data_IF_026032122521
#
_entry.id   IF_026032122521
#
_cell.length_a   1.000
_cell.length_b   1.000
_cell.length_c   1.000
_cell.angle_alpha   90.00
_cell.angle_beta   90.00
_cell.angle_gamma   90.00
#
_symmetry.space_group_name_H-M   'P 1'
#
loop_
_entity.id
_entity.type
_entity.pdbx_description
1 polymer ?
#
# COMPACT_ATOMS: atom_id res chain seq x y z
N UNK A 1 16.48 3.57 23.87
CA UNK A 1 15.88 4.43 23.63
C UNK A 1 15.60 3.39 22.00
N UNK A 2 14.79 2.62 21.98
CA UNK A 2 15.03 1.63 20.87
C UNK A 2 13.77 1.18 20.08
N UNK A 3 12.98 2.27 20.12
CA UNK A 3 11.79 1.73 19.70
C UNK A 3 11.13 2.31 18.70
N UNK A 4 11.62 1.94 17.81
CA UNK A 4 11.14 1.75 16.32
C UNK A 4 10.48 0.41 15.46
N UNK A 5 9.10 0.38 15.88
CA UNK A 5 8.34 -0.56 15.22
C UNK A 5 8.72 -1.01 14.11
N UNK A 6 9.68 -0.32 13.07
CA UNK A 6 10.29 -1.11 12.01
C UNK A 6 11.61 -0.43 11.63
N UNK A 7 12.52 -0.19 12.74
CA UNK A 7 13.75 0.12 12.15
C UNK A 7 14.79 -0.76 12.85
N UNK A 8 15.69 -1.51 12.08
CA UNK A 8 16.93 -1.82 12.33
C UNK A 8 17.59 -3.28 13.11
N UNK A 9 16.58 -3.43 14.40
CA UNK A 9 17.03 -4.66 14.91
C UNK A 9 15.81 -5.44 15.57
N UNK A 10 14.63 -5.16 14.51
CA UNK A 10 13.70 -6.54 14.92
C UNK A 10 13.25 -7.15 13.49
N UNK A 11 14.31 -7.15 12.30
CA UNK A 11 13.50 -7.81 10.93
C UNK A 11 14.19 -9.24 11.34
N UNK A 12 12.95 -10.01 11.27
CA UNK A 12 13.13 -12.05 11.26
C UNK A 12 13.72 -11.84 9.84
N UNK A 13 15.01 -13.18 9.93
CA UNK A 13 15.11 -13.35 8.71
C UNK A 13 13.76 -13.77 7.23
N UNK A 14 12.77 -13.46 7.63
CA UNK A 14 11.47 -13.52 7.21
C UNK A 14 10.97 -12.25 6.63
N UNK A 15 10.71 -11.48 7.66
CA UNK A 15 10.62 -9.98 7.64
C UNK A 15 11.59 -9.43 6.61
N UNK A 16 12.98 -9.68 5.94
CA UNK A 16 14.23 -9.01 5.35
C UNK A 16 14.06 -9.59 3.99
N UNK A 17 13.10 -11.39 3.92
CA UNK A 17 13.30 -11.85 2.52
C UNK A 17 11.97 -11.19 1.92
N UNK A 18 10.36 -11.05 3.00
CA UNK A 18 9.58 -10.25 2.64
C UNK A 18 9.66 -8.36 2.28
N UNK A 19 10.65 -8.38 2.67
CA UNK A 19 11.04 -6.46 2.29
C UNK A 19 11.85 -6.60 1.06
N UNK A 20 12.81 -7.65 0.73
CA UNK A 20 13.92 -7.78 -0.47
C UNK A 20 12.75 -7.63 -1.64
N UNK A 21 11.61 -8.76 -1.12
CA UNK A 21 10.80 -9.30 -2.26
C UNK A 21 9.82 -8.00 -2.65
N UNK A 22 9.45 -6.92 -1.68
CA UNK A 22 9.15 -5.74 -2.42
C UNK A 22 9.86 -4.23 -2.38
N UNK A 23 11.34 -4.70 -3.29
CA UNK A 23 12.17 -3.95 -3.85
C UNK A 23 11.70 -3.55 -5.45
N UNK A 24 12.07 -2.44 -5.79
CA UNK A 24 12.25 -1.77 -7.28
C UNK A 24 12.96 -3.27 -8.02
N UNK A 25 14.27 -3.60 -7.39
CA UNK A 25 14.52 -5.27 -8.60
C UNK A 25 13.83 -6.13 -8.79
N UNK A 26 12.53 -6.61 -7.74
CA UNK A 26 11.96 -7.51 -7.71
C UNK A 26 10.59 -7.27 -8.72
N UNK A 27 10.14 -5.87 -9.05
CA UNK A 27 9.59 -5.01 -10.00
C UNK A 27 10.17 -5.21 -11.56
N UNK A 28 11.87 -5.08 -11.72
CA UNK A 28 12.30 -4.82 -13.17
C UNK A 28 12.47 -6.41 -13.53
N UNK A 29 12.88 -7.41 -12.45
CA UNK A 29 13.06 -8.63 -12.92
C UNK A 29 11.62 -9.17 -13.63
N UNK A 30 10.41 -8.94 -12.65
CA UNK A 30 9.25 -9.25 -13.36
C UNK A 30 8.71 -8.91 -14.39
N UNK A 31 8.95 -6.89 -14.70
CA UNK A 31 8.61 -6.57 -15.96
C UNK A 31 9.32 -7.25 -16.80
N UNK A 32 10.76 -7.71 -16.77
CA UNK A 32 11.84 -8.40 -18.02
C UNK A 32 11.34 -9.59 -17.86
N UNK A 33 10.80 -10.65 -16.68
CA UNK A 33 10.71 -12.31 -17.39
C UNK A 33 9.21 -12.25 -18.61
N UNK A 34 8.59 -11.00 -18.36
CA UNK A 34 7.12 -10.60 -19.29
C UNK A 34 7.41 -10.19 -20.55
N UNK A 35 8.62 -9.58 -20.67
CA UNK A 35 8.77 -9.25 -22.20
C UNK A 35 9.93 -10.66 -22.84
N UNK A 36 10.26 -11.46 -22.30
CA UNK A 36 10.90 -12.79 -22.43
C UNK A 36 10.50 -13.80 -22.82
N UNK A 37 9.29 -14.05 -21.93
CA UNK A 37 8.26 -15.31 -21.96
C UNK A 37 6.88 -14.28 -22.38
N UNK A 38 6.39 -14.21 -23.59
CA UNK A 38 5.33 -13.39 -23.55
C UNK A 38 4.24 -14.68 -23.24
N UNK A 39 4.15 -15.41 -23.49
CA UNK A 39 3.33 -16.68 -23.51
C UNK A 39 3.13 -17.10 -22.36
N UNK A 40 3.96 -16.85 -20.81
CA UNK A 40 3.87 -16.61 -19.55
C UNK A 40 3.57 -15.41 -18.58
N UNK A 41 3.17 -14.63 -19.27
CA UNK A 41 2.80 -13.04 -19.01
C UNK A 41 2.20 -13.42 -17.53
N UNK A 42 3.30 -12.97 -16.57
CA UNK A 42 2.37 -12.57 -15.36
C UNK A 42 1.68 -11.49 -15.04
N UNK A 43 0.48 -11.06 -14.68
CA UNK A 43 -0.60 -10.05 -14.31
C UNK A 43 0.11 -9.38 -13.22
N UNK A 44 0.71 -8.09 -13.48
CA UNK A 44 1.11 -7.00 -12.80
C UNK A 44 0.57 -5.77 -12.46
N UNK A 45 -0.01 -5.97 -10.81
CA UNK A 45 -1.02 -5.02 -10.62
C UNK A 45 0.08 -3.95 -9.51
N UNK A 46 0.11 -2.50 -9.28
CA UNK A 46 0.48 -1.63 -8.34
C UNK A 46 -0.46 -0.78 -8.00
N UNK A 47 0.08 -1.18 -6.44
CA UNK A 47 -1.14 0.19 -5.45
C UNK A 47 -0.22 1.30 -5.27
N UNK A 48 -1.10 2.49 -5.54
CA UNK A 48 0.19 3.50 -5.25
C UNK A 48 -0.78 3.91 -4.18
N UNK A 49 -0.40 4.47 -2.76
CA UNK A 49 -0.73 5.42 -1.49
C UNK A 49 -0.95 6.39 -2.01
N UNK A 50 -1.94 7.60 -0.84
CA UNK A 50 -2.88 8.32 -1.13
C UNK A 50 -1.32 9.35 -0.90
N UNK A 51 -0.53 9.21 0.24
CA UNK A 51 0.57 9.77 0.96
C UNK A 51 1.91 9.75 -0.12
N UNK A 52 2.06 8.51 -0.34
CA UNK A 52 2.92 8.66 -1.73
C UNK A 52 2.54 9.86 -2.96
N UNK A 53 2.00 9.78 -3.31
CA UNK A 53 0.75 10.42 -4.36
C UNK A 53 1.01 12.02 -3.86
N UNK A 54 0.59 12.11 -2.60
CA UNK A 54 0.74 13.54 -1.86
C UNK A 54 2.21 14.30 -1.82
N UNK A 55 3.14 13.40 -1.42
CA UNK A 55 4.28 13.66 -1.45
C UNK A 55 5.19 13.83 -2.69
N UNK A 56 4.90 13.36 -3.50
CA UNK A 56 5.60 13.08 -4.84
C UNK A 56 4.91 14.60 -5.63
N UNK A 57 3.94 14.79 -5.32
CA UNK A 57 3.09 16.30 -5.66
C UNK A 57 4.13 17.50 -5.00
N UNK A 58 4.22 17.34 -3.81
CA UNK A 58 4.75 18.57 -2.81
C UNK A 58 6.33 18.79 -3.51
N UNK A 59 6.77 17.34 -3.62
CA UNK A 59 8.06 17.18 -4.43
C UNK A 59 8.46 18.16 -5.79
N UNK A 60 8.08 17.85 -6.74
CA UNK A 60 7.57 17.84 -7.93
C UNK A 60 7.08 19.29 -8.14
N UNK A 61 6.39 19.64 -6.87
CA UNK A 61 5.44 21.05 -7.17
C UNK A 61 4.89 21.28 -8.63
N UNK A 62 3.58 20.22 -8.34
CA UNK A 62 2.65 19.47 -9.25
C UNK A 62 1.33 19.69 -8.27
N UNK A 63 0.06 19.51 -8.95
CA UNK A 63 -1.04 19.21 -8.68
C UNK A 63 -1.50 17.35 -8.57
N UNK A 64 -1.64 17.39 -7.25
CA UNK A 64 -2.02 15.94 -7.03
C UNK A 64 -2.84 15.14 -8.44
N UNK A 65 -3.51 15.17 -8.96
CA UNK A 65 -4.24 14.69 -10.01
C UNK A 65 -3.36 14.82 -11.24
N UNK A 66 -2.47 15.54 -11.52
CA UNK A 66 -1.48 15.29 -12.09
C UNK A 66 -0.26 14.77 -12.55
N UNK A 67 -0.11 14.92 -10.86
CA UNK A 67 1.02 13.89 -10.20
C UNK A 67 0.39 12.22 -10.59
N UNK A 68 -0.92 12.00 -10.17
CA UNK A 68 -1.38 10.43 -10.41
C UNK A 68 -1.28 10.24 -11.97
N UNK A 69 -1.61 10.82 -13.13
CA UNK A 69 -1.53 10.96 -14.37
C UNK A 69 0.12 10.74 -14.85
N UNK A 70 0.95 11.30 -14.36
CA UNK A 70 2.22 11.29 -14.71
C UNK A 70 2.96 10.10 -13.75
N UNK A 71 2.89 9.94 -12.41
CA UNK A 71 2.99 8.12 -12.36
C UNK A 71 2.60 7.35 -12.67
N UNK A 72 1.25 7.52 -13.50
CA UNK A 72 1.09 5.73 -13.70
C UNK A 72 1.39 5.73 -15.17
N UNK A 73 1.48 7.47 -15.84
CA UNK A 73 2.31 6.97 -17.02
C UNK A 73 3.23 6.47 -17.03
N UNK A 74 4.31 6.97 -16.06
CA UNK A 74 5.60 6.75 -15.74
C UNK A 74 6.07 4.95 -15.44
N UNK A 75 4.71 4.41 -14.69
CA UNK A 75 4.44 2.92 -14.39
C UNK A 75 3.91 2.31 -15.62
N UNK A 76 3.28 2.26 -16.01
CA UNK A 76 2.53 1.82 -17.55
C UNK A 76 3.71 1.65 -18.52
N UNK A 77 4.93 2.62 -18.88
CA UNK A 77 5.88 2.81 -19.43
C UNK A 77 7.41 1.76 -19.15
N UNK A 78 7.30 1.63 -17.53
CA UNK A 78 8.61 0.80 -17.35
C UNK A 78 8.88 -0.13 -18.30
N UNK A 79 7.87 -0.95 -19.10
CA UNK A 79 8.27 -1.95 -20.00
C UNK A 79 7.42 -2.02 -21.47
N UNK A 80 8.02 -2.89 -22.20
CA UNK A 80 7.25 -3.25 -23.41
C UNK A 80 5.69 -3.47 -23.55
N UNK A 81 5.69 -3.95 -22.21
CA UNK A 81 4.52 -4.41 -21.56
C UNK A 81 4.12 -4.48 -19.93
N UNK A 82 4.39 -3.10 -19.85
CA UNK A 82 4.33 -2.37 -18.82
C UNK A 82 3.37 -2.83 -17.89
N UNK A 83 3.66 -2.33 -16.54
CA UNK A 83 2.24 -2.63 -15.27
C UNK A 83 0.94 -2.23 -15.95
N UNK A 84 0.06 -3.71 -16.12
CA UNK A 84 -1.35 -3.31 -15.95
C UNK A 84 -1.78 -2.62 -15.87
N UNK A 85 -2.54 -2.59 -14.77
CA UNK A 85 -2.88 -1.94 -13.42
C UNK A 85 -2.63 -0.87 -12.63
N UNK A 86 -2.91 0.40 -12.34
CA UNK A 86 -2.46 0.97 -11.27
C UNK A 86 -3.88 1.25 -10.71
N UNK A 87 -3.19 1.37 -9.22
CA UNK A 87 -4.55 1.66 -8.45
C UNK A 87 -4.28 2.32 -7.12
N UNK A 88 -5.10 3.41 -6.69
CA UNK A 88 -4.87 3.64 -5.47
C UNK A 88 -5.66 3.39 -4.31
N UNK A 89 -4.56 3.28 -3.63
CA UNK A 89 -5.13 2.40 -1.92
C UNK A 89 -5.83 3.15 -1.40
N UNK A 90 -6.60 4.22 -1.51
CA UNK A 90 -7.75 5.31 -0.99
C UNK A 90 -9.14 4.05 -1.28
N UNK A 91 -9.22 3.27 -2.15
CA UNK A 91 -10.71 2.34 -2.45
C UNK A 91 -10.56 1.02 -0.81
N UNK A 92 -9.54 0.98 -1.29
CA UNK A 92 -9.42 -0.31 0.21
C UNK A 92 -9.45 0.68 1.61
N UNK A 93 -8.93 1.51 1.58
CA UNK A 93 -8.89 2.39 3.23
C UNK A 93 -10.64 3.11 3.28
N UNK A 94 -11.11 2.92 2.17
CA UNK A 94 -12.69 3.20 2.59
C UNK A 94 -13.30 2.04 2.95
N UNK A 95 -13.07 0.71 2.85
CA UNK A 95 -13.52 -0.19 2.91
C UNK A 95 -13.07 -0.45 4.68
N UNK A 96 -11.99 -0.49 5.14
CA UNK A 96 -11.13 -0.54 6.29
C UNK A 96 -12.33 0.46 6.87
N UNK A 97 -12.55 1.81 6.77
CA UNK A 97 -13.40 2.58 7.65
C UNK A 97 -14.68 2.46 7.43
N UNK A 98 -15.10 1.75 6.76
CA UNK A 98 -16.99 1.82 6.86
C UNK A 98 -16.66 0.16 7.57
N UNK A 99 -16.31 -0.51 7.62
CA UNK A 99 -16.28 -1.73 8.76
C UNK A 99 -15.59 -1.10 10.17
N UNK A 100 -14.50 -0.35 10.15
CA UNK A 100 -14.03 0.10 11.61
C UNK A 100 -15.25 0.94 11.61
N UNK A 101 -16.51 1.61 11.33
CA UNK A 101 -17.49 2.57 11.71
C UNK A 101 -18.59 1.35 12.56
N UNK A 102 -18.96 0.82 11.29
CA UNK A 102 -19.66 -0.86 12.06
C UNK A 102 -19.49 -1.14 13.46
N UNK A 103 -17.92 -1.46 13.22
CA UNK A 103 -17.58 -1.96 14.53
C UNK A 103 -17.66 -1.15 15.83
N UNK A 104 -17.33 0.07 15.35
CA UNK A 104 -17.28 1.07 16.23
C UNK A 104 -19.03 1.69 16.97
N UNK A 105 -19.84 1.53 16.09
CA UNK A 105 -21.10 1.77 16.36
C UNK A 105 -21.64 0.58 17.48
N UNK A 106 -21.34 -0.53 16.81
CA UNK A 106 -21.86 -1.71 17.60
C UNK A 106 -21.10 -1.84 18.89
N UNK A 107 -19.90 -1.73 19.16
CA UNK A 107 -19.15 -1.23 20.46
C UNK A 107 -19.54 -0.49 21.52
N UNK A 108 -19.87 0.99 20.71
CA UNK A 108 -21.13 1.97 21.65
C UNK A 108 -21.90 2.18 22.43
N UNK A 109 -22.78 1.65 21.81
CA UNK A 109 -24.47 0.64 22.26
C UNK A 109 -23.96 -0.06 23.01
N UNK A 110 -23.03 -1.01 23.11
CA UNK A 110 -22.75 -2.08 24.28
C UNK A 110 -21.76 -1.45 25.49
N UNK A 111 -21.85 -0.04 25.56
CA UNK A 111 -21.04 0.36 26.06
C UNK A 111 -21.27 -0.07 27.81
N UNK A 112 -22.52 0.61 28.15
CA UNK A 112 -23.37 0.13 29.37
C UNK A 112 -23.48 -1.23 29.76
N UNK A 113 -23.67 -2.40 29.15
CA UNK A 113 -23.29 -3.75 28.94
C UNK A 113 -21.84 -4.24 29.51
N UNK A 114 -21.28 -3.82 28.51
CA UNK A 114 -19.90 -4.51 28.76
C UNK A 114 -18.56 -3.38 28.39
N UNK A 115 -18.48 -3.61 29.73
CA UNK A 115 -17.00 -2.41 30.19
C UNK A 115 -16.00 -2.09 29.51
N UNK A 116 -15.78 -3.38 28.19
CA UNK A 116 -14.71 -3.81 27.78
C UNK A 116 -14.65 -3.43 26.04
N UNK A 117 -16.18 -3.20 25.78
CA UNK A 117 -16.47 -2.83 24.52
C UNK A 117 -16.15 -1.45 23.71
N UNK A 118 -15.11 -0.31 24.64
CA UNK A 118 -14.35 0.85 24.67
C UNK A 118 -13.12 0.68 25.25
N UNK A 119 -12.40 1.48 24.91
CA UNK A 119 -11.75 1.94 23.77
C UNK A 119 -11.63 1.36 22.77
N UNK A 120 -12.01 1.66 21.40
CA UNK A 120 -11.56 0.55 19.92
C UNK A 120 -10.08 1.41 19.95
N UNK A 121 -9.15 0.67 19.35
CA UNK A 121 -7.78 0.96 18.75
C UNK A 121 -8.32 1.16 16.98
N UNK A 122 -7.43 1.92 16.72
CA UNK A 122 -7.48 1.90 15.04
C UNK A 122 -5.99 0.93 14.73
N UNK A 123 -6.34 -0.04 13.75
CA UNK A 123 -5.39 -0.92 13.40
C UNK A 123 -4.58 -1.25 12.13
N UNK A 124 -5.11 0.14 11.52
CA UNK A 124 -4.76 -0.01 9.79
C UNK A 124 -3.15 0.48 9.95
N UNK A 125 -2.62 1.11 10.90
CA UNK A 125 -0.97 1.27 11.28
C UNK A 125 -0.33 0.10 11.92
N UNK A 126 0.64 -0.67 10.45
CA UNK A 126 1.22 -1.83 11.05
C UNK A 126 2.01 -1.47 12.66
N UNK A 127 2.68 -0.61 12.77
CA UNK A 127 3.58 0.14 14.06
C UNK A 127 2.94 0.77 14.97
#
# INVERSE_FOLDING_TARGET
LNDCLACSGCITSAESVLITQQSHEELCKMLTFNKVAPSEQKLVVVSVSPQSRASLAARCKMGVLETAKKLTAFLKSLGKCGVHYVFDTTFSRNFSLLESQQEFVKRFRKQSEDKKALPMLASACPG
#
